data_IF_835124774834
#
_entry.id   IF_835124774834
#
_cell.length_a   1.000
_cell.length_b   1.000
_cell.length_c   1.000
_cell.angle_alpha   90.00
_cell.angle_beta   90.00
_cell.angle_gamma   90.00
#
_symmetry.space_group_name_H-M   'P 1'
#
loop_
_entity.id
_entity.type
_entity.pdbx_description
1 polymer ?
#
# COMPACT_ATOMS: atom_id res chain seq x y z
N UNK A 1 -13.63 13.54 8.84
CA UNK A 1 -15.25 13.99 9.19
C UNK A 1 -16.41 13.12 9.75
N UNK A 2 -16.12 12.64 10.87
CA UNK A 2 -17.05 11.60 11.64
C UNK A 2 -16.40 11.84 12.94
N UNK A 3 -17.01 12.14 14.29
CA UNK A 3 -16.69 12.00 15.59
C UNK A 3 -17.80 13.09 15.66
N UNK A 4 -18.62 12.42 16.55
CA UNK A 4 -19.31 12.60 17.80
C UNK A 4 -20.80 11.55 17.97
N UNK A 5 -20.45 10.49 18.02
CA UNK A 5 -22.18 9.30 18.60
C UNK A 5 -21.50 9.10 19.92
N UNK A 6 -22.21 9.94 20.82
CA UNK A 6 -22.24 9.25 22.46
C UNK A 6 -22.44 8.16 22.85
N UNK A 7 -21.58 7.21 23.69
CA UNK A 7 -21.82 6.55 24.79
C UNK A 7 -23.05 6.67 25.31
N UNK A 8 -24.46 6.05 25.31
CA UNK A 8 -25.29 5.83 26.11
C UNK A 8 -24.82 5.23 27.13
N UNK A 9 -24.58 5.96 28.53
CA UNK A 9 -24.30 6.27 29.66
C UNK A 9 -25.52 5.93 30.57
N UNK A 10 -26.14 4.96 30.81
CA UNK A 10 -27.04 5.47 31.45
C UNK A 10 -26.88 5.67 33.32
N UNK A 11 -27.40 6.83 33.19
CA UNK A 11 -27.37 7.48 34.45
C UNK A 11 -28.84 7.22 35.02
N UNK A 12 -29.49 6.27 36.11
CA UNK A 12 -31.06 6.37 36.34
C UNK A 12 -30.65 6.68 37.92
N UNK A 13 -32.02 7.93 38.03
CA UNK A 13 -32.38 8.75 39.09
C UNK A 13 -33.27 9.39 38.84
N UNK A 14 -34.54 8.77 38.88
CA UNK A 14 -36.33 9.63 38.86
C UNK A 14 -36.51 9.70 40.45
N UNK A 15 -36.15 9.91 40.93
CA UNK A 15 -36.95 10.65 42.16
C UNK A 15 -37.83 11.59 42.43
N UNK A 16 -39.34 11.31 42.47
CA UNK A 16 -40.41 12.32 42.51
C UNK A 16 -39.80 12.96 44.36
N UNK A 17 -39.76 14.18 44.34
CA UNK A 17 -41.15 14.68 45.03
C UNK A 17 -41.39 16.11 45.55
N UNK A 18 -42.60 16.48 45.44
CA UNK A 18 -43.55 17.76 45.41
C UNK A 18 -42.44 18.83 46.37
N UNK A 19 -42.64 20.27 45.62
CA UNK A 19 -43.06 21.55 46.57
C UNK A 19 -42.76 22.09 47.53
N UNK A 20 -42.59 23.57 47.58
CA UNK A 20 -41.71 24.46 48.87
C UNK A 20 -41.27 25.52 48.47
N UNK A 21 -42.26 26.61 48.93
CA UNK A 21 -41.94 28.15 48.62
C UNK A 21 -40.54 28.50 49.78
N UNK A 22 -39.71 29.30 49.66
CA UNK A 22 -39.56 30.54 50.66
C UNK A 22 -38.17 31.54 50.11
N UNK A 23 -38.20 32.18 49.48
CA UNK A 23 -37.20 33.44 49.83
C UNK A 23 -37.28 33.71 51.27
N UNK A 24 -36.73 35.31 51.50
CA UNK A 24 -34.87 35.80 51.21
C UNK A 24 -34.17 35.79 52.34
N UNK A 25 -32.90 36.61 51.51
CA UNK A 25 -32.11 37.57 52.21
C UNK A 25 -30.62 37.46 52.72
N UNK A 26 -29.91 38.47 52.02
CA UNK A 26 -28.68 39.44 52.28
C UNK A 26 -27.20 38.18 52.03
N UNK A 27 -26.68 38.61 51.46
CA UNK A 27 -26.06 39.84 51.38
C UNK A 27 -24.60 39.83 50.29
N UNK A 28 -24.55 41.23 49.68
CA UNK A 28 -23.63 42.18 48.87
C UNK A 28 -22.03 41.33 49.26
N UNK A 29 -21.29 41.61 47.77
CA UNK A 29 -20.54 42.17 47.54
C UNK A 29 -19.74 41.83 46.16
N UNK A 30 -19.50 41.97 45.12
CA UNK A 30 -18.96 43.35 44.47
C UNK A 30 -18.04 43.74 44.08
N UNK A 31 -17.40 43.28 43.10
CA UNK A 31 -17.09 44.16 41.97
C UNK A 31 -16.01 43.28 40.66
N UNK A 32 -16.73 43.63 39.52
CA UNK A 32 -16.45 44.41 38.51
C UNK A 32 -15.00 44.63 38.42
N UNK A 33 -14.59 44.28 36.77
CA UNK A 33 -15.02 44.80 35.36
C UNK A 33 -13.60 44.60 34.48
N UNK A 34 -14.03 44.46 33.08
CA UNK A 34 -14.60 44.78 32.32
C UNK A 34 -14.43 44.35 31.01
N UNK A 35 -15.66 44.33 29.81
CA UNK A 35 -15.20 43.83 28.56
C UNK A 35 -14.22 45.31 27.95
N UNK A 36 -13.34 44.57 27.48
CA UNK A 36 -13.40 45.29 25.89
C UNK A 36 -12.15 44.48 24.91
N UNK A 37 -12.32 43.73 23.59
CA UNK A 37 -11.34 44.10 22.50
C UNK A 37 -10.53 45.30 22.05
N UNK A 38 -8.97 45.06 21.16
CA UNK A 38 -9.28 45.28 19.97
C UNK A 38 -8.48 44.70 18.99
N UNK A 39 -9.25 44.76 18.14
CA UNK A 39 -8.38 44.96 16.54
C UNK A 39 -6.75 44.36 16.14
N UNK A 40 -6.67 43.09 15.21
CA UNK A 40 -5.86 43.23 14.38
C UNK A 40 -4.79 43.98 13.84
N UNK A 41 -3.28 43.60 13.48
CA UNK A 41 -3.03 43.37 12.32
C UNK A 41 -1.69 42.63 12.42
N UNK A 42 -2.37 41.66 11.19
CA UNK A 42 -1.69 41.71 9.66
C UNK A 42 0.26 41.33 9.75
N UNK A 43 0.16 39.83 9.47
CA UNK A 43 1.33 39.60 8.35
C UNK A 43 1.15 38.59 8.17
N UNK A 44 1.20 38.49 6.69
CA UNK A 44 0.94 37.31 5.62
C UNK A 44 2.04 36.69 4.81
N UNK A 45 2.42 35.45 5.30
CA UNK A 45 2.78 34.21 3.87
C UNK A 45 2.23 32.77 4.61
N UNK A 46 1.89 32.04 3.49
CA UNK A 46 1.09 32.09 2.28
C UNK A 46 2.04 30.86 2.11
N UNK A 47 1.99 29.54 1.92
CA UNK A 47 2.04 28.29 1.17
C UNK A 47 1.06 27.34 1.67
N UNK A 48 0.07 26.54 1.37
CA UNK A 48 -1.08 25.48 1.36
C UNK A 48 -0.84 24.97 0.69
N UNK A 49 -0.21 23.89 0.86
CA UNK A 49 -0.06 22.72 0.08
C UNK A 49 -1.21 21.91 -0.11
N UNK A 50 -2.00 22.10 -1.25
CA UNK A 50 -3.29 21.21 -1.36
C UNK A 50 -2.42 19.93 -2.34
N UNK A 51 -2.82 19.00 -1.52
CA UNK A 51 -2.78 17.63 -2.47
C UNK A 51 -4.21 17.26 -2.90
N UNK A 52 -4.14 17.78 -4.54
CA UNK A 52 -4.74 17.50 -5.49
C UNK A 52 -4.17 15.95 -5.69
N UNK A 53 -5.54 14.99 -5.38
CA UNK A 53 -5.68 13.72 -5.78
C UNK A 53 -6.59 13.94 -6.77
N UNK A 54 -5.78 13.29 -7.98
CA UNK A 54 -6.35 13.64 -9.36
C UNK A 54 -6.65 11.80 -9.94
N UNK A 55 -7.36 11.84 -9.84
CA UNK A 55 -8.45 10.68 -10.43
C UNK A 55 -8.29 9.89 -11.55
N UNK A 56 -7.71 8.96 -11.46
CA UNK A 56 -7.94 8.03 -12.78
C UNK A 56 -8.83 8.38 -13.95
N UNK A 57 -8.73 9.13 -15.71
CA UNK A 57 -9.76 8.75 -16.19
C UNK A 57 -10.56 7.97 -16.60
N UNK A 58 -11.93 8.26 -16.23
CA UNK A 58 -12.72 6.87 -16.71
C UNK A 58 -12.78 6.44 -18.32
N UNK A 59 -13.35 5.12 -18.33
CA UNK A 59 -13.82 4.70 -19.73
C UNK A 59 -15.04 4.50 -19.95
N UNK A 60 -16.16 5.39 -20.69
CA UNK A 60 -17.43 5.31 -20.95
C UNK A 60 -17.72 4.30 -21.58
N UNK A 61 -18.86 3.27 -21.58
CA UNK A 61 -19.54 2.55 -22.09
C UNK A 61 -20.12 2.97 -23.10
N UNK A 62 -20.53 2.22 -24.36
CA UNK A 62 -21.61 2.38 -25.02
C UNK A 62 -20.81 1.70 -26.23
N UNK A 63 -22.03 0.30 -26.37
CA UNK A 63 -22.34 0.03 -27.89
C UNK A 63 -22.34 -1.65 -28.08
N UNK A 64 -23.30 -2.08 -28.04
CA UNK A 64 -24.10 -3.43 -28.50
C UNK A 64 -23.88 -3.32 -30.02
N UNK A 65 -23.94 -4.69 -30.57
CA UNK A 65 -24.69 -5.95 -30.88
C UNK A 65 -24.45 -6.98 -31.40
N UNK A 66 -25.86 -7.67 -30.63
CA UNK A 66 -25.93 -9.06 -30.85
C UNK A 66 -25.73 -9.14 -32.50
N UNK A 67 -24.98 -10.32 -33.15
CA UNK A 67 -26.29 -12.17 -32.81
C UNK A 67 -25.14 -12.71 -33.99
N UNK A 68 -25.97 -14.28 -33.72
CA UNK A 68 -25.83 -15.28 -34.62
C UNK A 68 -24.37 -16.27 -35.41
N UNK A 69 -24.48 -17.04 -35.26
CA UNK A 69 -24.43 -18.21 -35.78
C UNK A 69 -23.00 -19.48 -35.76
N UNK A 70 -23.52 -20.49 -35.57
CA UNK A 70 -23.41 -21.84 -35.49
C UNK A 70 -22.37 -22.45 -36.21
N UNK A 71 -21.79 -23.72 -36.06
CA UNK A 71 -21.79 -24.98 -35.83
C UNK A 71 -20.23 -25.29 -36.74
N UNK A 72 -19.61 -26.31 -36.50
CA UNK A 72 -18.85 -27.37 -37.84
C UNK A 72 -17.71 -27.95 -37.08
N UNK A 73 -17.75 -28.40 -36.08
CA UNK A 73 -17.55 -30.15 -36.76
C UNK A 73 -16.28 -30.23 -37.30
N UNK A 74 -15.00 -31.32 -36.86
CA UNK A 74 -13.93 -31.56 -37.60
C UNK A 74 -12.63 -32.36 -36.90
N UNK A 75 -12.76 -33.36 -36.43
CA UNK A 75 -11.49 -34.28 -36.94
C UNK A 75 -10.57 -34.14 -36.01
N UNK A 76 -9.73 -34.91 -35.18
CA UNK A 76 -8.18 -35.54 -34.93
C UNK A 76 -7.08 -35.91 -36.04
N UNK A 77 -5.87 -35.48 -35.52
CA UNK A 77 -4.84 -36.28 -35.51
C UNK A 77 -4.48 -36.77 -36.96
N UNK A 78 -2.60 -36.62 -36.68
CA UNK A 78 -1.27 -36.75 -37.16
C UNK A 78 -0.79 -35.75 -38.45
N UNK A 79 0.63 -35.75 -38.23
CA UNK A 79 1.32 -35.05 -38.94
C UNK A 79 2.57 -34.65 -38.50
N UNK A 80 3.40 -36.08 -38.42
CA UNK A 80 5.15 -35.72 -38.37
C UNK A 80 5.62 -34.79 -39.15
N UNK A 81 5.93 -33.92 -39.01
CA UNK A 81 7.09 -33.72 -39.49
C UNK A 81 8.52 -32.61 -39.34
N UNK A 82 9.61 -33.12 -39.32
CA UNK A 82 10.85 -32.85 -39.23
C UNK A 82 10.82 -31.46 -39.66
N UNK A 83 11.18 -30.29 -38.83
CA UNK A 83 11.77 -29.17 -39.33
C UNK A 83 12.96 -29.23 -39.14
N UNK A 84 14.02 -29.50 -40.35
CA UNK A 84 15.26 -29.21 -40.89
C UNK A 84 15.46 -27.80 -40.20
N UNK A 85 16.60 -27.64 -39.29
CA UNK A 85 17.32 -26.64 -39.07
C UNK A 85 17.63 -25.51 -40.21
N UNK A 86 16.64 -24.56 -40.33
CA UNK A 86 16.98 -23.45 -40.74
C UNK A 86 17.68 -22.33 -39.55
N UNK A 87 19.11 -22.46 -39.81
CA UNK A 87 20.37 -21.58 -38.87
C UNK A 87 19.81 -20.42 -39.37
N UNK A 88 19.00 -19.79 -38.86
CA UNK A 88 18.93 -17.94 -38.91
C UNK A 88 20.36 -17.85 -38.48
N UNK A 89 21.47 -17.21 -39.06
CA UNK A 89 22.01 -16.51 -38.57
C UNK A 89 21.56 -15.00 -38.03
N UNK A 90 21.72 -14.99 -36.45
CA UNK A 90 21.35 -13.89 -36.59
C UNK A 90 21.93 -12.54 -36.72
N UNK A 91 20.47 -11.71 -37.16
CA UNK A 91 21.59 -10.31 -37.30
C UNK A 91 21.89 -9.68 -36.54
N UNK A 92 23.16 -9.14 -36.29
CA UNK A 92 24.08 -8.97 -35.28
C UNK A 92 23.50 -7.43 -34.60
N UNK A 93 22.96 -7.32 -33.46
CA UNK A 93 22.57 -6.45 -32.78
C UNK A 93 23.06 -5.27 -33.10
N UNK A 94 22.85 -4.33 -34.11
CA UNK A 94 23.54 -2.87 -33.68
C UNK A 94 22.90 -1.89 -33.06
N UNK A 95 22.31 -2.18 -31.92
CA UNK A 95 21.55 -1.50 -30.84
C UNK A 95 22.52 -1.13 -29.63
N UNK A 96 22.65 0.11 -29.34
CA UNK A 96 23.75 0.80 -28.23
C UNK A 96 22.69 0.37 -26.92
N UNK A 97 23.30 -0.19 -26.05
CA UNK A 97 22.86 -0.55 -24.73
C UNK A 97 23.37 0.64 -24.12
N UNK A 98 22.82 1.04 -22.77
CA UNK A 98 23.41 1.81 -21.81
C UNK A 98 24.76 1.37 -21.54
N UNK A 99 25.69 1.90 -20.87
CA UNK A 99 27.01 1.32 -20.41
C UNK A 99 27.21 2.43 -19.58
N UNK A 100 27.50 1.92 -18.24
CA UNK A 100 28.25 2.40 -16.99
C UNK A 100 29.30 2.93 -17.13
N UNK A 101 29.94 3.79 -17.36
CA UNK A 101 31.16 4.03 -17.82
C UNK A 101 32.24 5.50 -16.28
N UNK A 102 32.45 5.00 -15.21
CA UNK A 102 32.30 6.05 -13.75
C UNK A 102 33.62 7.41 -14.99
N UNK A 103 33.53 8.45 -14.98
CA UNK A 103 34.01 9.61 -15.27
C UNK A 103 35.38 9.84 -14.22
N UNK A 104 36.57 9.60 -15.00
CA UNK A 104 37.46 9.90 -14.20
C UNK A 104 37.64 11.37 -13.76
N UNK A 105 37.52 12.49 -14.27
CA UNK A 105 37.34 13.65 -13.80
C UNK A 105 37.03 13.53 -12.59
N UNK A 106 36.21 12.98 -11.84
CA UNK A 106 35.28 13.62 -10.51
C UNK A 106 35.96 12.26 -9.54
N UNK A 107 36.98 11.50 -10.29
CA UNK A 107 37.50 10.56 -9.35
C UNK A 107 37.91 10.34 -7.59
N UNK A 108 37.11 10.19 -6.86
CA UNK A 108 37.41 10.26 -5.54
C UNK A 108 36.39 11.10 -5.04
N UNK A 109 35.70 11.99 -5.10
CA UNK A 109 34.92 12.92 -4.99
C UNK A 109 33.48 12.29 -4.35
N UNK A 110 32.83 12.67 -3.76
CA UNK A 110 31.20 11.62 -2.95
C UNK A 110 30.80 13.17 -2.28
N UNK A 111 29.13 12.55 -2.85
CA UNK A 111 28.45 13.79 -2.30
C UNK A 111 27.22 12.39 -1.17
N UNK A 112 27.30 13.44 -0.10
CA UNK A 112 26.50 12.13 1.00
C UNK A 112 25.01 12.72 0.62
N UNK A 113 24.11 11.62 0.73
CA UNK A 113 22.79 11.68 0.70
C UNK A 113 21.84 10.99 2.08
N UNK A 114 20.93 11.47 2.26
CA UNK A 114 19.90 10.66 3.45
C UNK A 114 18.65 10.63 3.30
N UNK A 115 18.54 9.83 3.56
CA UNK A 115 17.12 8.81 3.53
C UNK A 115 16.85 8.64 4.87
N UNK A 116 15.10 8.94 5.36
CA UNK A 116 14.77 8.70 6.50
C UNK A 116 13.50 7.48 6.19
N UNK A 117 13.46 6.29 6.91
CA UNK A 117 12.71 5.20 6.13
C UNK A 117 12.05 5.04 7.33
N UNK A 118 10.11 5.35 7.46
CA UNK A 118 9.64 4.34 7.80
C UNK A 118 10.01 3.13 8.04
N UNK A 119 10.00 2.22 9.43
CA UNK A 119 9.81 0.70 9.53
C UNK A 119 9.62 0.13 10.73
N UNK A 120 8.87 -0.59 10.37
CA UNK A 120 7.78 -1.35 11.83
C UNK A 120 7.10 0.07 12.98
N UNK A 121 7.81 0.00 13.88
CA UNK A 121 7.91 1.30 14.57
C UNK A 121 8.79 2.32 14.93
N UNK A 122 9.71 2.09 13.84
CA UNK A 122 10.81 3.23 14.19
C UNK A 122 10.93 3.93 12.68
N UNK A 123 12.14 4.49 12.89
CA UNK A 123 12.29 5.80 11.78
C UNK A 123 14.06 5.49 11.83
N UNK A 124 14.63 4.63 10.40
CA UNK A 124 15.55 4.87 10.16
C UNK A 124 16.31 5.35 9.30
N UNK A 125 17.40 6.19 9.52
CA UNK A 125 18.22 7.16 8.59
C UNK A 125 19.53 6.45 7.99
N UNK A 126 19.31 6.57 6.72
CA UNK A 126 20.01 5.36 5.30
C UNK A 126 21.26 7.05 5.31
N UNK A 127 22.22 7.13 5.14
CA UNK A 127 23.44 8.00 4.31
C UNK A 127 24.49 7.26 3.72
N UNK A 128 24.14 7.64 2.43
CA UNK A 128 25.20 7.18 1.63
C UNK A 128 25.59 8.19 0.81
N UNK A 129 27.70 7.53 1.22
CA UNK A 129 28.01 8.60 -0.03
C UNK A 129 28.25 8.12 -1.42
N UNK A 130 27.67 9.08 -2.28
CA UNK A 130 27.54 8.93 -3.71
C UNK A 130 28.36 8.91 -4.61
N UNK A 131 29.41 8.65 -5.23
CA UNK A 131 30.41 8.50 -5.90
C UNK A 131 30.33 9.24 -7.46
N UNK A 132 30.85 10.10 -7.09
CA UNK A 132 30.61 11.63 -8.02
C UNK A 132 31.06 11.19 -9.54
N UNK A 133 32.15 10.15 -9.37
CA UNK A 133 32.87 9.89 -11.06
C UNK A 133 31.71 8.51 -11.58
N UNK A 134 30.64 7.94 -10.67
CA UNK A 134 29.53 7.16 -11.19
C UNK A 134 28.68 8.02 -11.20
N UNK A 135 28.12 8.44 -10.77
CA UNK A 135 27.18 10.08 -11.13
C UNK A 135 27.50 10.35 -12.85
N UNK A 136 28.12 10.89 -12.66
CA UNK A 136 28.73 11.76 -13.94
C UNK A 136 28.67 10.84 -14.99
N UNK A 137 29.60 9.69 -15.11
CA UNK A 137 29.30 8.51 -16.11
C UNK A 137 27.91 8.21 -16.03
N UNK A 138 27.48 8.08 -14.89
CA UNK A 138 25.47 7.61 -15.49
C UNK A 138 25.27 8.75 -16.19
N UNK A 139 25.06 9.57 -16.46
CA UNK A 139 24.73 10.99 -16.61
C UNK A 139 24.72 11.17 -18.18
N UNK A 140 26.11 10.29 -18.44
CA UNK A 140 26.71 10.93 -19.33
C UNK A 140 26.26 9.29 -20.45
N UNK A 141 25.84 8.48 -20.21
CA UNK A 141 25.74 7.31 -20.78
C UNK A 141 24.51 7.32 -21.92
N UNK A 142 24.98 6.53 -23.08
CA UNK A 142 24.07 6.89 -24.12
C UNK A 142 22.37 6.13 -23.23
N UNK A 143 21.91 6.61 -22.91
CA UNK A 143 20.44 6.09 -22.90
C UNK A 143 19.24 6.30 -23.84
N UNK A 144 19.58 6.73 -25.18
CA UNK A 144 18.80 7.47 -26.32
C UNK A 144 17.63 6.39 -26.94
N UNK A 145 18.39 4.93 -26.82
CA UNK A 145 17.15 3.44 -26.85
C UNK A 145 15.74 3.69 -25.70
N UNK A 146 16.48 4.25 -24.90
CA UNK A 146 15.10 4.28 -24.20
C UNK A 146 13.99 5.12 -24.31
N UNK A 147 14.02 6.25 -24.71
CA UNK A 147 12.49 6.57 -25.82
C UNK A 147 12.04 5.79 -27.04
N UNK A 148 12.17 4.76 -27.07
CA UNK A 148 11.94 3.81 -28.36
C UNK A 148 12.02 2.34 -27.38
N UNK A 149 11.96 2.16 -26.33
CA UNK A 149 11.86 0.80 -25.96
C UNK A 149 11.00 0.37 -25.95
N UNK A 150 9.79 0.73 -25.62
CA UNK A 150 8.62 0.16 -25.45
C UNK A 150 7.94 -0.57 -26.85
N UNK A 151 8.57 0.06 -28.11
CA UNK A 151 8.13 -0.66 -29.29
C UNK A 151 9.32 -1.10 -29.88
N UNK A 152 10.31 -1.91 -28.98
CA UNK A 152 11.72 -2.96 -29.36
C UNK A 152 10.64 -4.13 -28.98
N UNK A 153 11.28 -5.29 -29.69
CA UNK A 153 10.90 -6.75 -29.54
C UNK A 153 11.75 -6.97 -28.17
N UNK A 154 10.75 -8.27 -27.54
CA UNK A 154 11.24 -8.57 -25.83
C UNK A 154 12.39 -8.94 -25.92
N UNK A 155 13.41 -9.29 -26.85
CA UNK A 155 14.65 -9.95 -26.83
C UNK A 155 15.77 -8.47 -26.59
N UNK A 156 15.21 -7.33 -27.14
CA UNK A 156 15.75 -6.12 -27.35
C UNK A 156 15.40 -5.27 -25.82
N UNK A 157 14.17 -5.56 -25.16
CA UNK A 157 13.24 -5.09 -23.61
C UNK A 157 14.55 -5.81 -23.20
N UNK A 158 14.53 -6.83 -22.66
CA UNK A 158 15.92 -7.72 -22.26
C UNK A 158 16.99 -7.18 -22.25
N UNK A 159 17.48 -7.07 -23.49
CA UNK A 159 18.66 -6.83 -23.46
C UNK A 159 19.48 -5.49 -22.43
N UNK A 160 18.31 -3.95 -23.10
CA UNK A 160 18.37 -2.86 -22.64
C UNK A 160 18.45 -3.36 -21.08
N UNK A 161 17.26 -3.57 -20.43
CA UNK A 161 16.80 -3.20 -18.86
C UNK A 161 18.44 -4.21 -18.29
N UNK A 162 18.87 -5.16 -18.23
CA UNK A 162 19.52 -6.41 -18.12
C UNK A 162 21.42 -5.28 -18.13
N UNK A 163 21.30 -4.51 -18.98
CA UNK A 163 22.40 -3.61 -19.17
C UNK A 163 22.53 -2.53 -18.37
N UNK A 164 21.65 -2.43 -17.52
CA UNK A 164 21.88 -1.20 -16.58
C UNK A 164 22.15 -1.46 -15.15
N UNK A 165 22.59 -3.18 -15.05
CA UNK A 165 22.98 -3.94 -13.75
C UNK A 165 24.52 -4.67 -14.34
N UNK A 166 25.29 -4.65 -15.62
CA UNK A 166 25.98 -4.93 -15.76
C UNK A 166 27.57 -3.81 -15.55
N UNK A 167 28.60 -4.42 -15.63
CA UNK A 167 29.76 -3.42 -14.97
C UNK A 167 30.20 -3.50 -13.39
N UNK A 168 31.41 -3.90 -13.49
CA UNK A 168 32.00 -3.51 -11.65
C UNK A 168 31.82 -2.22 -11.38
N UNK A 169 31.67 -1.42 -11.67
CA UNK A 169 31.11 -0.08 -11.23
C UNK A 169 29.73 -0.23 -10.58
N UNK A 170 28.99 -0.73 -10.94
CA UNK A 170 27.59 -0.91 -10.67
C UNK A 170 27.30 -1.78 -9.42
N UNK A 171 28.27 -2.89 -9.70
CA UNK A 171 28.19 -4.38 -8.78
C UNK A 171 28.52 -2.88 -6.87
N UNK A 172 29.91 -2.11 -7.28
CA UNK A 172 30.30 -1.45 -5.94
C UNK A 172 29.62 -1.06 -5.44
N UNK A 173 28.44 -0.06 -6.16
CA UNK A 173 27.72 1.24 -5.72
C UNK A 173 26.51 0.08 -4.93
N UNK A 174 25.80 -1.09 -5.17
CA UNK A 174 25.21 -1.98 -4.71
C UNK A 174 25.96 -2.39 -3.31
N UNK A 175 27.38 -2.99 -3.70
CA UNK A 175 27.77 -3.30 -1.93
C UNK A 175 28.25 -2.19 -1.33
N UNK A 176 28.08 -1.21 -1.47
CA UNK A 176 28.13 0.23 -0.50
C UNK A 176 26.60 0.57 -0.22
N UNK A 177 25.70 0.53 -0.97
CA UNK A 177 24.60 0.80 -0.57
C UNK A 177 24.00 -0.29 0.31
N UNK A 178 24.18 -1.54 0.45
CA UNK A 178 23.85 -2.50 0.85
C UNK A 178 24.26 -2.40 2.54
N UNK A 179 25.79 -2.16 2.48
CA UNK A 179 26.16 -2.37 3.69
C UNK A 179 25.61 -1.43 4.48
N UNK A 180 25.22 0.22 4.28
CA UNK A 180 24.26 0.70 4.92
C UNK A 180 23.26 0.49 5.37
N UNK A 181 22.34 -0.02 4.45
CA UNK A 181 21.18 -1.11 4.91
C UNK A 181 21.61 -2.16 5.80
N UNK A 182 22.24 -2.99 5.56
CA UNK A 182 22.36 -4.17 6.33
C UNK A 182 22.72 -3.79 7.78
N UNK A 183 24.05 -2.95 7.98
CA UNK A 183 24.07 -2.05 9.38
C UNK A 183 22.94 -2.14 10.41
N UNK A 184 21.82 -2.04 9.58
CA UNK A 184 20.69 -1.35 10.15
C UNK A 184 19.98 -3.27 10.56
N UNK A 185 20.21 -3.62 9.27
CA UNK A 185 19.42 -5.34 9.34
C UNK A 185 20.21 -5.84 11.21
N UNK A 186 21.57 -5.47 11.02
CA UNK A 186 22.32 -6.45 11.73
C UNK A 186 21.99 -5.52 14.04
N UNK A 187 22.09 -4.25 13.48
CA UNK A 187 21.74 -3.79 15.19
C UNK A 187 20.25 -3.62 15.28
N UNK A 188 19.55 -3.64 14.43
CA UNK A 188 17.70 -4.27 14.58
C UNK A 188 17.60 -5.22 14.94
N UNK A 189 18.62 -6.33 14.28
CA UNK A 189 18.65 -7.65 14.62
C UNK A 189 17.11 -8.60 14.03
N UNK A 190 17.00 -7.53 12.67
CA UNK A 190 15.78 -7.92 12.14
C UNK A 190 16.37 -9.56 11.04
N UNK A 191 15.57 -10.26 11.00
CA UNK A 191 15.18 -11.82 10.42
C UNK A 191 15.16 -11.21 8.87
N UNK A 192 16.06 -12.19 8.21
CA UNK A 192 16.08 -12.26 6.56
C UNK A 192 14.84 -11.39 5.93
N UNK A 193 13.70 -12.01 6.17
CA UNK A 193 12.25 -11.87 6.24
C UNK A 193 12.30 -9.92 6.22
N UNK A 194 12.23 -10.13 7.05
CA UNK A 194 12.07 -8.25 8.03
C UNK A 194 12.87 -7.30 6.98
N UNK A 195 14.56 -8.11 6.81
CA UNK A 195 14.97 -7.21 6.30
C UNK A 195 14.87 -6.83 4.72
N UNK A 196 14.21 -8.01 3.91
CA UNK A 196 13.72 -7.69 2.65
C UNK A 196 12.63 -7.00 3.10
N UNK A 197 11.38 -7.13 3.79
CA UNK A 197 10.44 -6.03 3.73
C UNK A 197 10.84 -4.44 3.92
N UNK A 198 12.01 -4.60 4.74
CA UNK A 198 12.49 -3.18 4.70
C UNK A 198 13.61 -2.73 3.84
N UNK A 199 14.17 -3.56 2.45
CA UNK A 199 14.51 -3.08 1.89
C UNK A 199 13.07 -2.39 0.52
N UNK A 200 12.64 -3.31 0.60
CA UNK A 200 10.99 -2.83 -0.62
C UNK A 200 10.57 -1.62 0.13
N UNK A 201 10.49 -1.43 1.23
CA UNK A 201 10.13 -0.66 2.17
C UNK A 201 11.03 0.67 2.16
N UNK A 202 12.36 1.16 1.82
CA UNK A 202 12.92 2.18 1.70
C UNK A 202 12.79 2.30 0.22
N UNK A 203 12.96 1.91 -0.65
CA UNK A 203 12.40 2.23 -1.95
C UNK A 203 11.16 2.79 -2.24
N UNK A 204 10.21 2.03 -1.69
CA UNK A 204 9.26 2.52 -1.77
C UNK A 204 8.81 3.89 -0.74
N UNK A 205 9.55 4.35 -0.44
CA UNK A 205 9.24 5.55 0.18
C UNK A 205 10.44 6.92 -0.02
N UNK A 206 11.22 6.50 -1.16
CA UNK A 206 11.80 7.58 -1.82
C UNK A 206 10.73 7.82 -3.31
N UNK A 207 10.73 9.47 -2.97
CA UNK A 207 9.73 10.34 -3.89
C UNK A 207 9.25 9.60 -5.12
N UNK A 208 7.96 9.61 -5.80
CA UNK A 208 7.90 9.30 -6.46
C UNK A 208 8.03 10.53 -8.50
N UNK A 209 9.06 10.58 -8.71
CA UNK A 209 9.39 11.11 -9.84
C UNK A 209 9.52 10.82 -11.37
N UNK A 210 8.28 11.47 -12.83
CA UNK A 210 8.76 11.09 -13.69
C UNK A 210 9.81 12.33 -14.25
N UNK A 211 10.51 12.61 -14.22
CA UNK A 211 10.96 13.42 -15.27
C UNK A 211 11.12 13.02 -16.68
N UNK A 212 11.00 14.12 -17.53
CA UNK A 212 11.05 14.20 -18.68
C UNK A 212 12.04 13.53 -19.30
N UNK A 213 12.74 11.93 -19.53
CA UNK A 213 13.90 11.57 -19.46
C UNK A 213 14.16 10.17 -20.30
N UNK A 214 15.36 9.59 -20.81
CA UNK A 214 15.45 8.16 -20.41
C UNK A 214 15.41 7.64 -18.93
N UNK A 215 15.47 6.67 -18.76
CA UNK A 215 15.37 6.01 -17.39
C UNK A 215 16.95 5.93 -17.13
N UNK A 216 17.07 6.15 -15.47
CA UNK A 216 18.66 6.37 -15.06
C UNK A 216 18.45 5.14 -14.44
N UNK A 217 19.81 5.58 -14.01
CA UNK A 217 21.08 3.98 -13.34
C UNK A 217 20.34 4.30 -12.21
N UNK A 218 20.38 3.34 -11.66
CA UNK A 218 20.15 3.21 -9.79
C UNK A 218 21.19 4.05 -8.64
N UNK A 219 22.09 4.74 -9.44
CA UNK A 219 22.91 5.65 -9.38
C UNK A 219 22.52 6.87 -8.99
N UNK A 220 21.81 7.09 -9.68
CA UNK A 220 21.18 8.42 -10.12
C UNK A 220 19.69 8.42 -9.52
N UNK A 221 19.02 7.60 -9.09
CA UNK A 221 17.97 7.68 -8.09
C UNK A 221 18.02 8.04 -6.50
N UNK A 222 19.25 7.30 -5.99
CA UNK A 222 19.59 7.75 -5.10
C UNK A 222 20.35 9.27 -4.85
N UNK A 223 21.11 9.58 -5.65
CA UNK A 223 21.72 10.83 -5.99
C UNK A 223 20.26 11.58 -6.11
N UNK A 224 19.60 11.60 -7.06
CA UNK A 224 18.53 12.48 -7.28
C UNK A 224 16.91 12.64 -6.25
N UNK A 225 17.18 11.19 -5.46
CA UNK A 225 16.09 11.11 -3.99
C UNK A 225 15.10 11.09 -4.59
N UNK A 226 14.61 10.56 -5.85
CA UNK A 226 13.54 10.19 -6.60
C UNK A 226 13.43 9.58 -7.92
N UNK A 227 13.00 8.85 -8.02
CA UNK A 227 12.62 8.06 -9.41
C UNK A 227 11.01 7.57 -9.41
N UNK A 228 10.91 7.55 -10.98
CA UNK A 228 9.63 6.75 -11.61
C UNK A 228 9.79 4.97 -11.09
N UNK A 229 9.07 4.49 -12.11
CA UNK A 229 8.14 2.85 -11.73
C UNK A 229 9.02 1.87 -11.91
N UNK A 230 9.85 2.26 -13.56
CA UNK A 230 10.93 1.16 -13.84
C UNK A 230 12.26 1.72 -13.18
N UNK A 231 12.42 2.74 -12.93
CA UNK A 231 13.86 3.09 -12.01
C UNK A 231 14.10 2.48 -10.46
N UNK A 232 12.89 2.72 -9.68
CA UNK A 232 12.70 2.03 -8.25
C UNK A 232 12.56 0.58 -8.56
N UNK A 233 12.18 -0.08 -9.47
CA UNK A 233 12.09 -1.47 -9.31
C UNK A 233 13.18 -1.69 -10.09
N UNK A 234 14.35 -1.07 -10.81
CA UNK A 234 15.53 -2.01 -11.11
C UNK A 234 16.24 -1.61 -9.52
N UNK A 235 16.28 -0.16 -8.95
CA UNK A 235 17.07 -0.22 -7.73
C UNK A 235 16.58 -1.26 -6.76
N UNK A 236 15.46 -1.62 -6.34
CA UNK A 236 14.65 -2.22 -5.70
C UNK A 236 15.23 -4.01 -6.02
N UNK A 237 15.12 -4.21 -7.51
CA UNK A 237 15.85 -5.24 -7.52
C UNK A 237 17.27 -5.54 -7.33
N UNK A 238 18.23 -5.32 -7.85
CA UNK A 238 19.75 -4.86 -7.62
C UNK A 238 20.11 -4.64 -5.93
N UNK A 239 19.20 -4.38 -5.23
CA UNK A 239 19.26 -4.14 -3.75
C UNK A 239 18.73 -5.53 -3.12
N UNK A 240 17.61 -6.32 -3.74
CA UNK A 240 17.48 -8.02 -3.48
C UNK A 240 18.21 -8.60 -3.70
N UNK A 241 18.82 -8.49 -5.38
CA UNK A 241 19.76 -9.41 -5.48
C UNK A 241 21.16 -9.59 -5.00
N UNK A 242 21.58 -8.46 -4.80
CA UNK A 242 22.90 -8.26 -3.67
C UNK A 242 22.70 -8.63 -2.28
N UNK A 243 21.21 -8.94 -1.73
CA UNK A 243 20.97 -9.91 -0.50
C UNK A 243 20.63 -11.18 -0.66
N UNK A 244 21.16 -11.71 -2.13
CA UNK A 244 20.76 -12.90 -1.88
C UNK A 244 19.24 -13.55 -2.56
N UNK A 245 18.49 -12.85 -2.90
CA UNK A 245 17.09 -12.87 -3.08
C UNK A 245 16.65 -13.19 -5.22
N UNK A 246 16.06 -13.50 -5.43
CA UNK A 246 15.82 -14.00 -6.81
C UNK A 246 14.75 -13.53 -7.30
N UNK A 247 15.32 -11.90 -8.25
CA UNK A 247 14.30 -10.80 -8.52
C UNK A 247 14.15 -11.36 -10.16
N UNK A 248 13.33 -10.54 -10.48
CA UNK A 248 12.91 -10.33 -12.24
C UNK A 248 12.15 -8.54 -12.06
N UNK A 249 12.28 -8.02 -13.50
CA UNK A 249 11.43 -6.87 -13.80
C UNK A 249 10.16 -7.51 -14.16
N UNK A 250 9.15 -7.08 -13.83
CA UNK A 250 7.97 -7.51 -14.48
C UNK A 250 7.63 -6.25 -15.30
N UNK A 251 7.35 -6.27 -16.67
CA UNK A 251 7.16 -5.53 -17.84
C UNK A 251 5.65 -5.61 -18.17
N UNK A 252 4.84 -4.44 -17.78
CA UNK A 252 3.31 -4.42 -18.60
C UNK A 252 3.06 -3.75 -19.57
N UNK A 253 3.53 -3.94 -21.08
CA UNK A 253 3.85 -3.10 -21.85
C UNK A 253 2.68 -2.38 -21.93
N UNK A 254 1.37 -3.01 -22.27
CA UNK A 254 -0.17 -2.91 -22.10
C UNK A 254 -0.55 -1.29 -21.23
N UNK A 255 -0.14 -1.65 -20.24
CA UNK A 255 -0.82 -1.05 -19.08
C UNK A 255 0.33 0.09 -19.42
N UNK A 256 1.77 -0.01 -19.66
CA UNK A 256 2.98 1.41 -20.08
C UNK A 256 3.82 1.09 -17.75
N UNK A 257 3.64 0.25 -17.27
CA UNK A 257 4.26 0.41 -15.83
C UNK A 257 5.00 -0.99 -16.16
N UNK A 258 6.32 -0.74 -14.90
CA UNK A 258 7.18 -1.66 -14.68
C UNK A 258 7.18 -1.64 -13.13
N UNK A 259 7.37 -2.99 -13.19
CA UNK A 259 7.71 -3.37 -11.34
C UNK A 259 8.41 -4.31 -11.13
N UNK A 260 9.00 -4.53 -9.75
CA UNK A 260 9.96 -5.43 -9.27
C UNK A 260 8.82 -6.40 -8.94
N UNK A 261 9.59 -7.89 -9.22
CA UNK A 261 9.34 -8.92 -9.31
C UNK A 261 9.79 -10.10 -7.96
N UNK A 262 9.32 -10.45 -7.23
CA UNK A 262 10.51 -11.37 -6.41
C UNK A 262 9.97 -12.67 -6.34
N UNK A 263 11.02 -13.62 -6.50
CA UNK A 263 10.54 -15.15 -6.36
C UNK A 263 9.86 -16.08 -5.29
N UNK A 264 9.15 -16.43 -5.76
CA UNK A 264 8.29 -17.41 -4.54
C UNK A 264 8.31 -18.67 -5.22
N UNK A 265 8.14 -19.58 -4.34
CA UNK A 265 8.42 -21.22 -3.78
C UNK A 265 6.70 -21.71 -3.57
N UNK A 266 5.56 -21.71 -4.22
CA UNK A 266 4.30 -21.95 -3.99
C UNK A 266 4.21 -22.94 -2.71
N UNK A 267 3.89 -23.01 -2.07
CA UNK A 267 3.48 -23.83 -0.76
C UNK A 267 1.47 -23.81 -1.00
N UNK A 268 1.48 -24.46 -1.27
CA UNK A 268 -0.24 -24.68 -1.74
C UNK A 268 -0.65 -23.82 -2.52
N UNK A 269 -1.93 -23.35 -2.49
CA UNK A 269 -2.73 -22.38 -3.03
C UNK A 269 -2.22 -21.01 -2.70
N UNK A 270 -1.78 -20.20 -3.61
CA UNK A 270 -1.35 -18.25 -3.58
C UNK A 270 -2.26 -17.43 -3.99
N UNK A 271 -2.83 -17.17 -3.10
CA UNK A 271 -3.73 -16.09 -2.95
C UNK A 271 -3.79 -15.10 -3.82
N UNK A 272 -2.14 -14.92 -4.68
CA UNK A 272 -1.70 -13.55 -5.38
C UNK A 272 -1.66 -14.44 -6.55
N UNK A 273 -2.05 -13.46 -7.59
CA UNK A 273 -1.67 -13.89 -8.81
C UNK A 273 0.02 -13.91 -8.79
N UNK A 274 0.67 -15.02 -9.67
CA UNK A 274 1.82 -15.07 -9.81
C UNK A 274 1.97 -14.50 -11.15
N UNK A 275 3.42 -14.33 -11.44
CA UNK A 275 4.00 -13.98 -13.04
C UNK A 275 5.09 -15.07 -13.58
N UNK A 276 4.82 -16.19 -14.09
CA UNK A 276 6.15 -16.80 -14.42
C UNK A 276 7.07 -16.52 -15.65
N UNK A 277 8.45 -17.22 -15.76
CA UNK A 277 9.23 -16.83 -16.35
C UNK A 277 9.33 -18.19 -17.14
N UNK A 278 10.17 -18.12 -18.29
CA UNK A 278 10.15 -19.11 -19.41
C UNK A 278 10.82 -20.58 -18.43
N UNK A 279 11.69 -19.96 -17.64
CA UNK A 279 12.38 -21.15 -17.16
C UNK A 279 11.65 -21.73 -15.74
N UNK A 280 10.65 -21.89 -15.58
CA UNK A 280 9.22 -21.95 -14.76
C UNK A 280 9.80 -21.31 -13.36
N UNK A 281 10.62 -20.49 -12.85
CA UNK A 281 10.13 -19.50 -11.63
C UNK A 281 9.12 -18.66 -11.70
N UNK A 282 8.53 -18.67 -10.51
CA UNK A 282 7.55 -17.76 -10.49
C UNK A 282 7.34 -16.60 -9.41
N UNK A 283 6.89 -15.49 -10.00
CA UNK A 283 7.45 -14.40 -9.47
C UNK A 283 6.07 -13.56 -8.62
N UNK A 284 5.84 -13.19 -7.19
CA UNK A 284 4.95 -11.96 -7.08
C UNK A 284 5.07 -10.65 -7.49
N UNK A 285 4.29 -9.65 -7.71
CA UNK A 285 4.20 -8.25 -7.79
C UNK A 285 4.86 -7.39 -6.84
N UNK A 286 5.82 -6.60 -6.34
CA UNK A 286 6.31 -5.91 -5.96
C UNK A 286 5.98 -4.48 -6.28
N UNK A 287 4.61 -3.52 -5.62
CA UNK A 287 4.99 -2.08 -6.07
C UNK A 287 5.96 -1.02 -5.34
N UNK A 288 6.95 -0.82 -6.12
CA UNK A 288 7.71 -0.21 -5.62
C UNK A 288 7.34 1.39 -5.80
N UNK A 289 6.48 1.93 -6.26
CA UNK A 289 6.24 3.41 -6.55
C UNK A 289 5.75 3.72 -5.12
N UNK A 290 4.65 2.78 -4.05
CA UNK A 290 3.78 2.97 -3.29
C UNK A 290 3.81 2.04 -1.80
N UNK A 291 3.51 2.23 -0.71
CA UNK A 291 3.93 1.47 0.23
C UNK A 291 2.61 0.82 0.49
N UNK A 292 2.77 -0.65 -0.60
CA UNK A 292 1.78 -1.93 -0.63
C UNK A 292 2.71 -2.72 -0.12
N UNK A 293 1.69 -3.66 0.21
CA UNK A 293 2.29 -5.44 0.62
C UNK A 293 2.72 -6.22 -0.29
N UNK A 294 3.87 -6.95 -0.40
CA UNK A 294 4.01 -7.80 -1.18
C UNK A 294 2.89 -8.88 -1.78
N UNK A 295 3.70 -8.68 -3.12
CA UNK A 295 1.65 -9.58 -3.52
C UNK A 295 0.31 -9.20 -4.23
N UNK A 296 0.40 -7.84 -3.48
CA UNK A 296 -0.50 -6.97 -3.90
C UNK A 296 -0.55 -5.90 -4.96
N UNK A 297 -1.42 -6.07 -6.23
CA UNK A 297 -2.29 -6.09 -7.25
C UNK A 297 -3.07 -5.17 -7.60
N UNK A 298 -2.79 -4.32 -8.80
CA UNK A 298 -4.25 -3.74 -8.71
C UNK A 298 -4.86 -4.62 -10.10
N UNK A 299 -6.29 -4.91 -10.00
CA UNK A 299 -6.99 -6.47 -10.55
C UNK A 299 -6.36 -6.48 -12.27
N UNK A 300 -6.18 -5.09 -13.01
CA UNK A 300 -6.13 -4.82 -14.54
C UNK A 300 -4.78 -5.63 -14.63
N UNK A 301 -3.65 -5.40 -13.63
CA UNK A 301 -2.35 -6.16 -13.76
C UNK A 301 -2.47 -8.16 -13.50
N UNK A 302 -3.48 -8.71 -13.18
CA UNK A 302 -3.91 -9.98 -13.08
C UNK A 302 -4.08 -11.02 -14.00
N UNK A 303 -4.57 -10.28 -14.96
CA UNK A 303 -4.72 -11.14 -16.60
C UNK A 303 -4.38 -9.97 -17.70
N UNK A 304 -3.17 -9.84 -17.74
CA UNK A 304 -2.13 -9.17 -18.77
C UNK A 304 -1.07 -9.38 -19.31
N UNK A 305 -0.62 -9.30 -20.28
CA UNK A 305 0.47 -9.69 -20.70
C UNK A 305 1.75 -9.04 -20.28
N UNK A 306 2.82 -9.97 -19.31
CA UNK A 306 3.68 -9.78 -18.54
C UNK A 306 5.03 -9.98 -20.02
N UNK A 307 5.94 -9.04 -19.97
CA UNK A 307 7.55 -9.51 -19.86
C UNK A 307 8.53 -9.38 -18.42
N UNK A 308 8.90 -10.61 -18.03
CA UNK A 308 9.36 -11.20 -17.18
C UNK A 308 11.28 -11.13 -17.73
N UNK A 309 12.01 -10.14 -16.60
CA UNK A 309 13.35 -10.12 -17.18
C UNK A 309 13.86 -10.82 -15.82
N UNK A 310 14.63 -11.56 -15.81
CA UNK A 310 15.24 -12.14 -14.19
C UNK A 310 16.84 -11.53 -14.38
N UNK A 311 16.77 -11.19 -13.14
CA UNK A 311 17.90 -10.58 -12.72
C UNK A 311 19.43 -11.28 -12.59
N UNK A 312 18.68 -12.50 -11.80
CA UNK A 312 19.96 -13.57 -10.91
C UNK A 312 19.41 -15.00 -12.07
N UNK A 313 20.29 -15.64 -11.91
CA UNK A 313 19.83 -17.22 -12.56
C UNK A 313 19.66 -18.52 -10.81
N UNK A 314 19.16 -17.64 -9.85
CA UNK A 314 18.44 -18.04 -8.80
C UNK A 314 19.00 -17.48 -7.32
N UNK A 315 18.34 -17.98 -6.60
CA UNK A 315 18.41 -16.77 -5.29
C UNK A 315 17.45 -17.34 -4.39
N UNK A 316 17.17 -16.95 -3.02
CA UNK A 316 16.23 -17.20 -2.06
C UNK A 316 14.85 -16.44 -2.54
N UNK A 317 13.58 -17.18 -2.08
CA UNK A 317 12.48 -17.08 -2.30
C UNK A 317 12.47 -16.04 -0.93
N UNK A 318 11.07 -15.06 -1.37
CA UNK A 318 10.23 -14.77 -0.35
C UNK A 318 9.32 -15.72 0.04
N UNK A 319 9.07 -15.99 1.72
CA UNK A 319 8.33 -17.10 1.88
C UNK A 319 6.93 -15.89 3.21
N UNK A 320 7.00 -15.14 3.35
CA UNK A 320 6.03 -14.62 4.37
C UNK A 320 4.77 -14.02 3.36
N UNK A 321 4.67 -14.31 2.18
CA UNK A 321 3.47 -14.10 1.23
C UNK A 321 2.08 -14.72 1.67
N UNK A 322 2.04 -15.67 2.94
CA UNK A 322 0.96 -16.50 3.06
C UNK A 322 0.96 -15.37 4.38
N UNK A 323 1.43 -14.52 4.85
CA UNK A 323 1.22 -14.00 6.06
C UNK A 323 0.42 -12.55 5.57
N UNK A 324 0.59 -12.15 4.14
CA UNK A 324 0.07 -10.63 3.16
C UNK A 324 -1.29 -11.59 3.19
N UNK A 325 -1.67 -12.87 2.61
CA UNK A 325 -2.29 -13.25 2.51
C UNK A 325 -3.76 -12.73 4.03
N UNK A 326 -3.08 -13.20 4.57
CA UNK A 326 -3.78 -13.40 5.84
C UNK A 326 -4.46 -12.25 6.58
N UNK A 327 -3.67 -10.72 5.92
CA UNK A 327 -3.92 -9.56 6.42
C UNK A 327 -4.79 -8.68 5.50
N UNK A 328 -4.71 -9.15 3.72
CA UNK A 328 -5.43 -8.79 2.90
C UNK A 328 -7.12 -9.43 3.53
N UNK A 329 -7.06 -11.06 3.58
CA UNK A 329 -8.54 -11.08 3.85
C UNK A 329 -9.21 -10.77 4.83
N UNK A 330 -8.46 -10.58 6.03
CA UNK A 330 -8.96 -10.12 7.35
C UNK A 330 -9.71 -8.48 7.18
N UNK A 331 -8.08 -7.75 6.57
CA UNK A 331 -9.14 -6.45 5.70
C UNK A 331 -10.30 -6.30 5.24
N UNK A 332 -10.62 -7.11 3.84
CA UNK A 332 -11.58 -7.33 3.31
C UNK A 332 -12.85 -7.94 4.32
N UNK A 333 -12.57 -8.70 5.31
CA UNK A 333 -13.65 -9.04 6.04
C UNK A 333 -14.13 -7.62 7.22
N UNK A 334 -13.42 -7.34 7.49
CA UNK A 334 -13.14 -5.99 8.47
C UNK A 334 -14.10 -4.94 8.03
N UNK A 335 -14.13 -4.65 6.84
CA UNK A 335 -14.40 -4.01 5.58
C UNK A 335 -16.19 -4.18 6.14
N UNK A 336 -16.24 -5.20 5.63
CA UNK A 336 -17.87 -5.66 5.67
C UNK A 336 -18.72 -5.49 6.51
N UNK A 337 -17.67 -6.17 7.98
CA UNK A 337 -18.12 -6.07 9.09
C UNK A 337 -18.45 -4.28 9.77
N UNK A 338 -17.32 -3.35 9.15
CA UNK A 338 -17.88 -2.24 9.63
C UNK A 338 -18.68 -1.49 8.80
N UNK A 339 -19.44 -1.62 7.69
CA UNK A 339 -20.53 -1.44 6.40
C UNK A 339 -21.31 -1.71 7.26
N UNK A 340 -21.32 -2.99 7.56
CA UNK A 340 -22.92 -3.71 8.67
C UNK A 340 -23.23 -3.33 9.88
N UNK A 341 -21.93 -3.55 10.59
CA UNK A 341 -22.06 -2.47 12.02
C UNK A 341 -22.75 -1.14 11.76
N UNK A 342 -21.99 -0.38 11.10
CA UNK A 342 -22.51 1.07 11.54
C UNK A 342 -23.86 0.82 10.70
N UNK A 343 -24.31 0.23 9.67
CA UNK A 343 -25.76 0.69 9.15
C UNK A 343 -26.81 0.27 10.23
N UNK A 344 -26.39 -1.06 11.06
CA UNK A 344 -27.35 -1.46 12.10
C UNK A 344 -27.54 -0.42 13.41
N UNK A 345 -25.95 -0.08 13.75
CA UNK A 345 -26.26 0.98 14.82
C UNK A 345 -26.91 2.29 14.77
N UNK A 346 -26.46 2.65 13.28
CA UNK A 346 -27.57 3.58 12.64
C UNK A 346 -28.91 3.58 13.00
N UNK A 347 -29.38 2.35 12.74
CA UNK A 347 -30.95 2.23 12.64
C UNK A 347 -31.35 2.01 14.04
N UNK A 348 -30.52 1.25 14.86
CA UNK A 348 -31.35 0.96 16.09
C UNK A 348 -30.64 2.36 17.01
N UNK A 349 -30.24 3.23 16.99
CA UNK A 349 -29.99 4.57 17.63
C UNK A 349 -31.08 5.10 17.42
N UNK A 350 -31.62 5.16 16.11
CA UNK A 350 -33.23 5.97 15.64
C UNK A 350 -34.44 4.87 16.10
N UNK A 351 -34.86 3.65 16.62
CA UNK A 351 -35.09 3.30 17.43
C UNK A 351 -35.28 3.43 18.84
N UNK A 352 -34.24 3.45 19.65
CA UNK A 352 -33.62 4.10 20.57
C UNK A 352 -33.75 5.22 21.02
N UNK A 353 -33.99 6.55 20.11
CA UNK A 353 -34.40 7.69 20.13
C UNK A 353 -36.12 7.37 20.03
N UNK A 354 -36.59 7.11 19.35
CA UNK A 354 -38.60 6.77 19.52
C UNK A 354 -38.52 6.35 20.83
N UNK A 355 -38.71 5.15 20.74
CA UNK A 355 -38.41 4.28 22.38
C UNK A 355 -38.30 5.31 23.72
N UNK A 356 -37.36 5.97 23.91
CA UNK A 356 -36.52 6.80 24.89
C UNK A 356 -37.46 7.80 24.53
N UNK A 357 -38.03 7.96 23.59
CA UNK A 357 -39.31 9.79 23.33
C UNK A 357 -40.51 8.87 24.32
N UNK A 358 -40.96 7.58 23.49
CA UNK A 358 -42.37 7.60 24.39
C UNK A 358 -42.44 6.77 25.52
N UNK A 359 -41.40 6.49 26.39
CA UNK A 359 -40.95 6.09 27.82
C UNK A 359 -41.10 7.59 28.24
N UNK A 360 -40.56 8.52 27.66
CA UNK A 360 -40.35 9.84 28.38
C UNK A 360 -42.21 10.03 28.41
N UNK A 361 -42.83 10.35 27.29
CA UNK A 361 -44.21 10.58 27.30
C UNK A 361 -45.27 9.85 27.74
N UNK A 362 -45.00 8.58 28.74
CA UNK A 362 -45.54 7.68 29.14
C UNK A 362 -46.89 7.47 29.04
N UNK A 363 -47.61 8.74 29.76
CA UNK A 363 -49.14 8.61 29.74
C UNK A 363 -49.97 9.23 28.36
N UNK A 364 -49.19 9.13 27.24
CA UNK A 364 -49.85 9.18 26.28
C UNK A 364 -49.63 8.08 25.43
N UNK A 365 -49.13 7.05 25.67
CA UNK A 365 -48.32 5.72 24.90
C UNK A 365 -48.51 4.84 25.50
N UNK A 366 -48.65 4.89 26.31
CA UNK A 366 -48.96 3.56 27.68
C UNK A 366 -50.24 3.89 28.57
N UNK A 367 -51.25 2.91 28.34
CA UNK A 367 -52.22 2.97 29.27
C UNK A 367 -52.09 2.31 30.84
N UNK A 368 -51.10 1.13 30.48
CA UNK A 368 -51.00 0.21 31.48
C UNK A 368 -49.81 -0.10 32.10
N UNK A 369 -49.35 0.07 33.57
CA UNK A 369 -48.22 -0.07 34.07
C UNK A 369 -47.31 -1.37 33.52
N UNK A 370 -48.16 -2.62 33.29
CA UNK A 370 -47.74 -3.68 32.54
C UNK A 370 -47.04 -3.35 30.71
N UNK A 371 -48.08 -2.20 30.42
CA UNK A 371 -47.61 -1.88 28.97
C UNK A 371 -45.74 -1.34 29.36
N UNK A 372 -45.93 -0.21 29.87
CA UNK A 372 -44.67 0.57 30.11
C UNK A 372 -43.44 -0.56 31.06
N UNK A 373 -43.89 -1.20 31.49
CA UNK A 373 -42.78 -1.87 32.01
C UNK A 373 -42.03 -2.90 30.92
N UNK A 374 -43.24 -3.54 29.99
CA UNK A 374 -42.65 -4.09 28.47
C UNK A 374 -41.96 -3.41 27.99
N UNK A 375 -42.52 -2.47 27.44
CA UNK A 375 -41.71 -1.36 26.75
C UNK A 375 -40.48 -0.71 27.78
N UNK A 376 -39.95 -0.74 28.59
CA UNK A 376 -38.56 -0.55 28.92
C UNK A 376 -38.08 -1.47 29.17
N UNK A 377 -38.50 -2.77 29.24
CA UNK A 377 -37.18 -3.90 29.36
C UNK A 377 -37.00 -3.84 27.42
N UNK A 378 -37.67 -3.85 26.39
CA UNK A 378 -37.41 -3.67 25.18
C UNK A 378 -36.34 -2.94 25.36
N UNK A 379 -36.90 -1.51 25.63
CA UNK A 379 -36.37 -0.42 25.41
C UNK A 379 -34.09 -1.09 26.02
N UNK A 380 -34.22 -1.22 27.23
CA UNK A 380 -32.88 -1.99 28.04
C UNK A 380 -32.35 -3.14 26.77
N UNK A 381 -33.19 -3.83 26.61
CA UNK A 381 -32.46 -5.31 25.88
C UNK A 381 -31.86 -4.32 24.35
N UNK A 382 -32.22 -3.59 23.69
CA UNK A 382 -31.81 -2.74 23.05
C UNK A 382 -30.82 -2.19 23.02
N UNK A 383 -30.77 -1.33 24.25
CA UNK A 383 -29.39 -0.43 24.43
C UNK A 383 -28.09 -1.32 24.84
N UNK A 384 -28.55 -2.65 25.26
CA UNK A 384 -27.39 -3.88 25.65
C UNK A 384 -26.74 -4.27 23.91
N UNK A 385 -27.64 -4.62 23.14
CA UNK A 385 -27.48 -4.99 21.94
C UNK A 385 -26.82 -3.77 21.21
N UNK A 386 -27.02 -2.54 21.34
CA UNK A 386 -26.23 -1.45 20.41
C UNK A 386 -24.98 -1.03 21.10
N UNK A 387 -24.84 -1.46 22.56
CA UNK A 387 -23.50 -0.76 23.37
C UNK A 387 -22.40 -2.25 22.64
N UNK A 388 -23.16 -3.94 22.50
CA UNK A 388 -21.95 -4.67 21.80
C UNK A 388 -21.63 -4.47 21.13
N UNK A 389 -22.68 -4.29 19.89
CA UNK A 389 -22.29 -3.95 18.42
C UNK A 389 -21.53 -2.62 18.04
N UNK A 390 -20.98 -1.83 18.86
CA UNK A 390 -20.80 -0.83 18.89
C UNK A 390 -19.22 -0.89 18.79
N UNK A 391 -18.97 -1.86 20.15
CA UNK A 391 -17.68 -2.55 20.81
C UNK A 391 -17.27 -3.01 19.69
N UNK A 392 -18.13 -4.19 19.22
CA UNK A 392 -17.18 -4.99 17.71
C UNK A 392 -17.35 -3.43 16.11
N UNK A 393 -17.72 -2.59 16.58
CA UNK A 393 -17.52 -1.58 15.54
C UNK A 393 -16.38 -1.22 15.87
N UNK A 394 -16.10 -0.29 16.85
CA UNK A 394 -14.83 0.16 16.81
C UNK A 394 -13.62 -0.78 16.79
N UNK A 395 -13.84 -2.03 17.70
CA UNK A 395 -12.72 -2.79 17.26
C UNK A 395 -12.31 -3.30 16.54
N UNK A 396 -13.16 -3.24 15.06
CA UNK A 396 -13.06 -3.66 13.65
C UNK A 396 -12.21 -2.09 12.73
N UNK A 397 -13.29 -0.88 13.52
CA UNK A 397 -12.13 0.43 12.97
C UNK A 397 -10.75 0.42 13.17
N UNK A 398 -10.66 0.03 14.58
CA UNK A 398 -8.87 0.02 15.47
C UNK A 398 -7.89 -1.01 14.38
N UNK A 399 -8.08 -1.98 13.85
CA UNK A 399 -8.19 -3.04 13.72
C UNK A 399 -7.70 -2.31 11.88
N UNK A 400 -8.53 -2.24 11.34
CA UNK A 400 -8.90 -1.70 10.21
C UNK A 400 -7.22 -0.12 9.64
N UNK A 401 -7.43 0.42 10.68
CA UNK A 401 -6.56 1.66 10.98
C UNK A 401 -5.19 1.20 11.26
N UNK A 402 -4.83 0.11 12.12
CA UNK A 402 -3.95 -0.49 11.80
C UNK A 402 -3.30 -1.42 10.42
N UNK A 403 -3.61 -1.84 9.94
CA UNK A 403 -3.61 -2.61 8.74
C UNK A 403 -3.20 -1.14 7.83
N UNK A 404 -4.30 -0.33 7.42
CA UNK A 404 -4.16 0.74 6.54
C UNK A 404 -2.58 1.50 7.08
N UNK A 405 -2.36 1.98 7.94
CA UNK A 405 -1.52 3.41 8.38
C UNK A 405 -0.04 2.49 8.32
N UNK A 406 0.02 0.78 8.29
CA UNK A 406 1.28 0.39 8.61
C UNK A 406 1.91 -0.94 7.81
N UNK A 407 1.57 -0.46 6.55
CA UNK A 407 1.81 -1.44 5.56
C UNK A 407 3.27 -1.99 5.37
N UNK A 408 3.92 -1.19 6.17
CA UNK A 408 5.59 -1.57 6.19
C UNK A 408 6.09 -2.34 7.60
N UNK A 409 4.60 -3.09 8.20
CA UNK A 409 4.92 -3.77 9.37
C UNK A 409 4.41 -5.34 9.12
N UNK A 410 4.36 -6.26 8.12
CA UNK A 410 3.58 -6.65 8.20
C UNK A 410 3.39 -8.17 9.49
N UNK A 411 4.57 -8.34 10.19
CA UNK A 411 4.30 -8.92 11.40
C UNK A 411 3.81 -8.54 12.49
N UNK A 412 3.57 -6.96 12.52
CA UNK A 412 3.19 -6.33 13.51
C UNK A 412 1.96 -5.88 13.32
N UNK A 413 1.39 -6.23 12.02
CA UNK A 413 -0.16 -6.07 11.99
C UNK A 413 -0.56 -7.19 11.70
N UNK A 414 0.37 -8.50 11.41
CA UNK A 414 -0.83 -9.83 11.77
C UNK A 414 -1.00 -10.19 12.88
N UNK A 415 0.19 -9.63 14.00
CA UNK A 415 0.22 -10.01 15.08
C UNK A 415 -1.18 -9.05 15.78
N UNK A 416 -1.02 -8.06 15.57
CA UNK A 416 -2.40 -6.90 16.11
C UNK A 416 -3.60 -7.82 15.55
N UNK A 417 -3.90 -8.49 14.16
CA UNK A 417 -5.22 -8.97 13.83
C UNK A 417 -5.54 -10.13 14.60
N UNK A 418 -4.46 -11.33 14.58
CA UNK A 418 -4.70 -12.07 16.08
C UNK A 418 -4.66 -11.83 16.84
N UNK A 419 -4.20 -11.16 17.47
CA UNK A 419 -4.46 -10.75 19.08
C UNK A 419 -5.52 -9.71 19.45
N UNK A 420 -6.04 -9.19 18.35
CA UNK A 420 -7.70 -8.46 18.28
C UNK A 420 -8.64 -9.69 18.64
N UNK A 421 -8.49 -10.81 17.83
CA UNK A 421 -9.74 -11.67 17.71
C UNK A 421 -10.71 -11.17 17.25
N UNK A 422 -10.27 -9.93 15.98
CA UNK A 422 -11.36 -9.44 14.97
C UNK A 422 -11.79 -10.33 14.37
N UNK A 423 -11.58 -11.52 13.89
CA UNK A 423 -12.03 -12.07 12.90
C UNK A 423 -12.82 -13.22 13.50
N UNK A 424 -13.04 -13.49 14.79
CA UNK A 424 -13.98 -14.12 15.84
C UNK A 424 -15.20 -13.52 15.76
N UNK A 425 -15.33 -12.21 15.53
CA UNK A 425 -16.20 -11.53 15.12
C UNK A 425 -17.22 -11.49 14.12
N UNK A 426 -18.73 -12.65 14.40
CA UNK A 426 -19.42 -13.00 13.52
C UNK A 426 -20.67 -11.71 13.58
N UNK A 427 -21.24 -11.37 12.46
CA UNK A 427 -22.13 -10.39 11.93
C UNK A 427 -23.19 -10.65 11.05
#
# INVERSE_FOLDING_TARGET
>A
MLLLILCIFACGCVSSDTGGDASPQSRETGNSGGMANPTETADAAGNGNQVAVTPAQGVNTAGNPQSAGAAGTGAESDGSGAYAGDTKIADADTKIYPVLVPDAAYQGQSVRRTFNTKFENKIFTIAVDVDMSLLKGARNADKSLGKKIAKQSPEVQYKFYRSYFDGMANSDFFDALIKELRYIKITERLSDEEYLEYLVTFVQQIPYNSPEGNTRFPVEVIYDGMGDCDEKSMLLMGLLEKSGYDTALLLFPKLGHAVCGIKIVPQGDVSFTTYPADDGRRYLYIESTTPYYIGLYPDAFANTDVLVIPLSDGGMPYTKYNYVAYIIDSKKKIEKRIDFFKRTLDSWYDELEDQKYKLINYKQYYSTQLEYDTAYQRYKNRVDEYNKYFEYYQKNIEVWNEIVDRPYDVEGVRRTIFNSKVNEIEY
#
